data_IF_720745010766
#
_entry.id   IF_720745010766
#
_cell.length_a   1.000
_cell.length_b   1.000
_cell.length_c   1.000
_cell.angle_alpha   90.00
_cell.angle_beta   90.00
_cell.angle_gamma   90.00
#
_symmetry.space_group_name_H-M   'P 1'
#
loop_
_entity.id
_entity.type
_entity.pdbx_description
1 polymer ?
#
# COMPACT_ATOMS: atom_id res chain seq x y z
N UNK A 1 -21.10 12.17 -31.61
CA UNK A 1 -20.44 12.30 -29.81
C UNK A 1 -20.57 11.30 -29.43
N UNK A 2 -19.00 11.38 -29.30
CA UNK A 2 -18.59 10.10 -28.12
C UNK A 2 -18.55 10.51 -26.68
N UNK A 3 -19.68 10.03 -25.86
CA UNK A 3 -19.55 10.37 -24.30
C UNK A 3 -18.50 9.53 -23.84
N UNK A 4 -17.11 10.54 -23.43
CA UNK A 4 -16.30 10.22 -22.61
C UNK A 4 -16.96 10.12 -21.25
N UNK A 5 -17.62 8.91 -20.96
CA UNK A 5 -17.81 9.08 -18.83
C UNK A 5 -16.28 8.24 -18.52
N UNK A 6 -15.60 8.77 -18.14
CA UNK A 6 -14.78 8.30 -16.75
C UNK A 6 -15.23 7.70 -15.98
N UNK A 7 -14.97 5.98 -15.98
CA UNK A 7 -15.55 5.32 -14.75
C UNK A 7 -14.54 5.92 -13.82
N UNK A 8 -15.37 6.03 -12.81
CA UNK A 8 -14.85 6.70 -11.35
C UNK A 8 -14.54 5.54 -10.89
N UNK A 9 -12.99 5.78 -10.88
CA UNK A 9 -12.35 4.14 -10.27
C UNK A 9 -12.65 4.37 -8.93
N UNK A 10 -13.17 3.80 -7.89
CA UNK A 10 -13.24 3.45 -6.19
C UNK A 10 -11.61 3.17 -5.72
N UNK A 11 -11.36 4.02 -5.11
CA UNK A 11 -10.01 3.43 -4.76
C UNK A 11 -10.24 2.80 -2.98
N UNK A 12 -9.57 1.47 -2.67
CA UNK A 12 -10.08 1.13 -1.06
C UNK A 12 -8.60 1.05 -0.15
N UNK A 13 -8.35 0.94 0.42
CA UNK A 13 -7.12 0.89 1.23
C UNK A 13 -7.61 1.21 3.35
N UNK A 14 -6.25 0.66 3.66
CA UNK A 14 -6.17 0.99 5.06
C UNK A 14 -5.74 2.49 5.63
N UNK A 15 -5.39 3.25 6.57
CA UNK A 15 -4.67 4.11 6.97
C UNK A 15 -3.37 3.66 7.27
N UNK A 16 -3.15 2.09 6.86
CA UNK A 16 -1.37 1.74 7.33
C UNK A 16 -1.26 0.33 6.25
N UNK A 17 -0.19 -0.20 6.34
CA UNK A 17 -0.08 -1.22 5.51
C UNK A 17 0.85 -2.33 6.54
N UNK A 18 2.30 -1.71 7.43
CA UNK A 18 2.84 -2.60 8.16
C UNK A 18 2.21 -3.24 9.36
N UNK A 19 1.23 -3.90 9.49
CA UNK A 19 1.07 -4.86 10.63
C UNK A 19 1.79 -5.90 10.91
N UNK A 20 2.58 -6.27 11.60
CA UNK A 20 3.03 -7.73 12.35
C UNK A 20 1.81 -8.35 12.27
N UNK A 21 0.66 -8.54 13.10
CA UNK A 21 -0.23 -9.36 13.36
C UNK A 21 -1.44 -9.82 12.51
N UNK A 22 -0.71 -9.47 11.08
CA UNK A 22 -1.65 -9.94 9.72
C UNK A 22 -0.71 -11.34 9.03
N UNK A 23 0.40 -11.49 9.64
CA UNK A 23 1.34 -12.75 9.30
C UNK A 23 0.96 -14.25 9.60
N UNK A 24 0.63 -14.97 8.51
CA UNK A 24 -0.48 -16.17 7.92
C UNK A 24 -1.46 -15.88 7.78
N UNK A 25 -1.70 -14.39 7.77
CA UNK A 25 -3.34 -13.71 6.96
C UNK A 25 -2.80 -13.48 5.78
N UNK A 26 -2.91 -11.75 6.11
CA UNK A 26 -2.00 -11.09 4.37
C UNK A 26 -1.06 -11.51 3.97
N UNK A 27 -0.40 -11.66 5.45
CA UNK A 27 1.39 -11.85 4.88
C UNK A 27 1.99 -13.38 5.25
N UNK A 28 3.02 -14.06 4.15
CA UNK A 28 3.38 -15.27 4.82
C UNK A 28 3.60 -15.48 5.98
N UNK A 29 3.85 -16.06 6.71
CA UNK A 29 4.23 -16.82 8.06
C UNK A 29 5.28 -16.40 8.43
N UNK A 30 6.35 -16.76 7.25
CA UNK A 30 8.02 -16.70 7.31
C UNK A 30 8.36 -15.64 6.55
N UNK A 31 9.29 -14.87 6.84
CA UNK A 31 9.89 -13.66 5.87
C UNK A 31 10.21 -12.39 6.39
N UNK A 32 10.82 -11.88 6.29
CA UNK A 32 11.04 -10.12 6.75
C UNK A 32 9.83 -8.93 5.89
N UNK A 33 9.51 -7.95 6.51
CA UNK A 33 8.92 -6.86 5.98
C UNK A 33 9.20 -6.43 4.62
N UNK A 34 10.07 -6.77 4.07
CA UNK A 34 10.30 -5.73 2.85
C UNK A 34 9.45 -6.24 1.48
N UNK A 35 8.66 -7.02 1.80
CA UNK A 35 7.45 -7.72 1.04
C UNK A 35 6.20 -7.18 1.04
N UNK A 36 6.06 -7.04 2.59
CA UNK A 36 4.69 -6.49 3.03
C UNK A 36 3.97 -5.64 2.40
N UNK A 37 4.37 -4.43 1.82
CA UNK A 37 3.44 -3.90 0.80
C UNK A 37 3.06 -4.01 -0.36
N UNK A 38 3.55 -5.04 -1.52
CA UNK A 38 3.57 -5.74 -2.58
C UNK A 38 2.19 -6.66 -2.03
N UNK A 39 2.25 -7.35 -0.84
CA UNK A 39 1.08 -7.92 -0.32
C UNK A 39 0.23 -7.27 -0.15
N UNK A 40 0.27 -6.47 0.73
CA UNK A 40 -0.88 -5.88 0.63
C UNK A 40 -1.63 -5.35 -0.69
N UNK A 41 -0.92 -5.07 -1.65
CA UNK A 41 -0.91 -4.23 -2.46
C UNK A 41 -1.81 -5.15 -4.20
N UNK A 42 -1.92 -6.70 -3.65
CA UNK A 42 -2.72 -7.52 -3.89
C UNK A 42 -4.18 -7.87 -3.33
N UNK A 43 -4.76 -6.99 -2.92
CA UNK A 43 -5.86 -6.59 -2.33
C UNK A 43 -6.23 -5.10 -2.10
N UNK A 44 -5.72 -4.32 -1.75
CA UNK A 44 -6.10 -3.17 -1.78
C UNK A 44 -5.62 -2.16 -2.49
N UNK A 45 -6.10 -1.42 -3.24
CA UNK A 45 -5.72 -0.66 -4.21
C UNK A 45 -4.99 0.53 -3.63
N UNK A 46 -5.41 1.08 -2.23
CA UNK A 46 -4.49 2.13 -2.10
C UNK A 46 -4.05 2.08 -0.46
N UNK A 47 -3.14 2.82 0.27
CA UNK A 47 -2.91 3.22 1.02
C UNK A 47 -2.48 4.44 1.52
N UNK A 48 -2.92 4.64 2.87
CA UNK A 48 -2.51 6.59 2.75
C UNK A 48 -0.66 6.30 3.78
N UNK A 49 -0.13 7.30 2.52
CA UNK A 49 1.37 7.41 3.47
C UNK A 49 1.23 7.92 4.87
N UNK A 50 1.15 7.46 5.91
CA UNK A 50 1.42 7.82 7.35
C UNK A 50 3.04 8.23 7.75
N UNK A 51 4.08 7.49 6.75
CA UNK A 51 5.48 6.98 7.54
C UNK A 51 5.82 8.47 7.68
N UNK A 52 5.28 9.41 6.30
CA UNK A 52 6.34 11.21 6.11
C UNK A 52 6.02 11.69 7.88
N UNK A 53 4.81 11.17 8.40
CA UNK A 53 4.22 12.37 9.71
C UNK A 53 5.50 12.01 10.66
N UNK A 54 6.02 10.22 10.86
CA UNK A 54 6.91 10.23 12.17
C UNK A 54 8.16 10.04 11.75
N UNK A 55 8.96 10.19 10.32
CA UNK A 55 10.44 9.37 10.07
C UNK A 55 11.02 10.46 8.65
N UNK A 56 10.00 11.91 9.24
CA UNK A 56 10.49 12.81 7.84
C UNK A 56 10.17 11.99 6.42
N UNK A 57 10.70 12.85 5.35
CA UNK A 57 10.68 12.39 4.11
C UNK A 57 11.28 11.23 3.96
N UNK A 58 10.93 10.44 3.03
CA UNK A 58 11.79 9.37 2.65
C UNK A 58 13.19 9.34 1.56
N UNK A 59 13.70 8.55 1.70
CA UNK A 59 14.83 8.93 0.53
C UNK A 59 14.20 8.32 -0.40
N UNK A 60 14.62 9.40 -1.93
CA UNK A 60 14.20 9.24 -3.02
C UNK A 60 14.20 7.72 -3.82
N UNK A 61 15.06 6.93 -3.10
CA UNK A 61 15.32 5.53 -3.51
C UNK A 61 14.08 4.71 -3.06
N UNK A 62 13.66 5.15 -1.87
CA UNK A 62 12.48 4.35 -1.25
C UNK A 62 11.49 4.40 -1.92
N UNK A 63 11.27 5.73 -2.62
CA UNK A 63 10.02 5.82 -3.33
C UNK A 63 10.11 5.39 -5.04
N UNK A 64 11.04 5.93 -5.52
CA UNK A 64 11.40 5.08 -6.86
C UNK A 64 11.13 4.05 -7.24
N UNK A 65 10.32 4.05 -8.74
CA UNK A 65 9.72 3.05 -9.05
C UNK A 65 9.77 2.12 -9.34
#
# INVERSE_FOLDING_TARGET
>A
MKSHYASSCLNLGLPMWANPDWRGGLYPPHGGSEGWLADYARVFSSVEGNTTLYSGAPRSETVAA
#
